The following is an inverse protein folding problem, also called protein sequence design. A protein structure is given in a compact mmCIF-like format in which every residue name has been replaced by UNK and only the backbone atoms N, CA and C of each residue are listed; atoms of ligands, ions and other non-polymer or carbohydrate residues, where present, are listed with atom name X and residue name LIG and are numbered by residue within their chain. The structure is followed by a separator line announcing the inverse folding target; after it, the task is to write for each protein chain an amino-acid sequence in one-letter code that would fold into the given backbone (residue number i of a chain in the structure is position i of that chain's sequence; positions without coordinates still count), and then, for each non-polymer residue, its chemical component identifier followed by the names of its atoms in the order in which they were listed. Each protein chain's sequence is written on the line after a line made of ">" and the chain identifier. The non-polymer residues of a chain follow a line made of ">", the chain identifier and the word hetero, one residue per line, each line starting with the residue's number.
data_IF_614768932047
#
_entry.id   IF_614768932047
#
_cell.length_a   1.000
_cell.length_b   1.000
_cell.length_c   1.000
_cell.angle_alpha   90.00
_cell.angle_beta   90.00
_cell.angle_gamma   90.00
#
_symmetry.space_group_name_H-M   'P 1'
#
loop_
_entity.id
_entity.type
_entity.pdbx_description
1 polymer ?
#
# COMPACT_ATOMS: atom_id res chain seq x y z
N UNK A 1 -21.40 -48.30 -7.21
CA UNK A 1 -21.49 -47.41 -6.23
C UNK A 1 -21.23 -47.22 -5.04
N UNK A 2 -22.23 -48.03 -3.98
CA UNK A 2 -21.40 -48.89 -2.75
C UNK A 2 -20.47 -49.69 -2.57
N UNK A 3 -19.88 -50.34 -3.64
CA UNK A 3 -18.24 -50.51 -3.14
C UNK A 3 -17.16 -49.50 -3.24
N UNK A 4 -17.56 -48.64 -4.47
CA UNK A 4 -16.32 -47.34 -4.57
C UNK A 4 -16.64 -46.16 -3.33
N UNK A 5 -17.83 -46.31 -2.69
CA UNK A 5 -17.94 -45.73 -1.66
C UNK A 5 -17.43 -46.60 -0.13
N UNK A 6 -17.32 -47.92 -0.83
CA UNK A 6 -16.94 -48.72 0.38
C UNK A 6 -14.98 -48.45 0.93
N UNK A 7 -14.86 -48.67 -0.14
CA UNK A 7 -13.50 -48.44 -0.50
C UNK A 7 -12.96 -47.32 -0.38
N UNK A 8 -13.29 -45.86 -0.67
CA UNK A 8 -12.81 -44.40 -0.61
C UNK A 8 -13.54 -43.97 0.16
N UNK A 9 -14.23 -44.84 1.78
CA UNK A 9 -14.76 -43.73 2.62
C UNK A 9 -14.19 -43.23 3.74
N UNK A 10 -12.90 -43.39 3.99
CA UNK A 10 -11.89 -42.43 4.54
C UNK A 10 -11.68 -40.98 3.47
N UNK A 11 -11.53 -41.06 2.46
CA UNK A 11 -11.18 -39.96 1.67
C UNK A 11 -12.32 -39.25 1.13
N UNK A 12 -13.98 -39.71 1.30
CA UNK A 12 -14.90 -39.04 1.52
C UNK A 12 -15.03 -38.59 2.88
N UNK A 13 -14.55 -39.23 3.57
CA UNK A 13 -14.88 -38.81 5.10
C UNK A 13 -14.04 -37.48 5.61
N UNK A 14 -12.80 -37.90 5.08
CA UNK A 14 -12.09 -36.72 5.28
C UNK A 14 -12.22 -35.22 4.54
N UNK A 15 -12.62 -35.75 3.11
CA UNK A 15 -13.37 -34.62 2.76
C UNK A 15 -14.78 -33.90 3.30
N UNK A 16 -16.12 -34.44 3.86
CA UNK A 16 -16.76 -33.89 4.51
C UNK A 16 -16.58 -33.30 5.73
N UNK A 17 -15.35 -33.91 6.27
CA UNK A 17 -14.54 -33.30 7.31
C UNK A 17 -13.88 -31.31 6.54
N UNK A 18 -13.35 -31.89 5.65
CA UNK A 18 -12.47 -30.00 5.04
C UNK A 18 -13.45 -29.67 4.77
N UNK A 19 -15.00 -30.04 4.65
CA UNK A 19 -15.90 -28.81 4.03
C UNK A 19 -16.59 -28.17 5.05
N UNK A 20 -16.29 -28.53 5.93
CA UNK A 20 -17.07 -28.44 7.75
C UNK A 20 -16.22 -27.50 8.20
N UNK A 21 -15.07 -28.11 8.14
CA UNK A 21 -13.59 -26.86 8.59
C UNK A 21 -14.10 -25.86 7.47
N UNK A 22 -14.15 -25.38 6.52
CA UNK A 22 -13.89 -24.24 5.58
C UNK A 22 -15.10 -23.03 6.14
N UNK A 23 -15.85 -23.95 6.52
CA UNK A 23 -17.56 -23.00 7.07
C UNK A 23 -16.95 -22.90 8.02
N UNK A 24 -16.47 -23.45 8.82
CA UNK A 24 -15.90 -23.13 10.43
C UNK A 24 -15.21 -21.94 10.50
N UNK A 25 -14.06 -22.28 9.96
CA UNK A 25 -13.06 -21.33 9.38
C UNK A 25 -13.68 -19.91 9.04
N UNK A 26 -15.03 -19.94 7.89
CA UNK A 26 -15.50 -18.77 7.62
C UNK A 26 -16.23 -17.95 8.86
N UNK A 27 -16.81 -18.87 9.68
CA UNK A 27 -17.35 -18.04 10.82
C UNK A 27 -16.41 -17.70 11.50
N UNK A 28 -14.97 -17.86 11.66
CA UNK A 28 -14.35 -17.69 12.89
C UNK A 28 -14.80 -18.20 14.07
N UNK A 29 -15.13 -19.63 13.67
CA UNK A 29 -15.71 -20.63 15.30
C UNK A 29 -14.29 -21.22 15.51
N UNK A 30 -14.44 -21.30 17.19
CA UNK A 30 -13.71 -22.30 18.06
C UNK A 30 -13.52 -23.20 17.53
N UNK A 31 -15.11 -24.16 17.29
CA UNK A 31 -14.80 -25.46 16.87
C UNK A 31 -13.84 -25.73 15.34
N UNK A 32 -13.28 -24.76 14.43
CA UNK A 32 -12.61 -24.94 13.74
C UNK A 32 -11.01 -25.40 13.75
N UNK A 33 -10.76 -25.17 15.40
CA UNK A 33 -9.73 -25.98 15.89
C UNK A 33 -9.72 -27.33 16.21
N UNK A 34 -10.52 -28.36 16.97
CA UNK A 34 -11.24 -29.28 16.74
C UNK A 34 -11.00 -30.30 15.24
N UNK A 35 -12.14 -29.54 14.30
CA UNK A 35 -12.11 -30.02 12.82
C UNK A 35 -10.62 -29.96 12.50
N UNK A 36 -9.56 -29.10 12.82
CA UNK A 36 -8.78 -28.63 12.31
C UNK A 36 -7.35 -29.86 12.74
N UNK A 37 -7.82 -30.72 14.01
CA UNK A 37 -7.18 -31.68 14.54
C UNK A 37 -7.36 -32.73 14.04
N UNK A 38 -8.63 -33.25 13.69
CA UNK A 38 -9.74 -34.40 13.51
C UNK A 38 -9.42 -35.02 11.63
N UNK A 39 -9.57 -33.75 11.17
CA UNK A 39 -9.12 -33.77 9.44
C UNK A 39 -7.81 -34.20 8.86
N UNK A 40 -6.56 -33.38 9.74
CA UNK A 40 -5.14 -34.24 9.68
C UNK A 40 -5.28 -35.49 9.60
N UNK A 41 -5.78 -35.86 10.81
CA UNK A 41 -5.48 -37.29 11.31
C UNK A 41 -6.27 -38.25 10.55
N UNK A 42 -7.25 -37.81 10.38
CA UNK A 42 -7.91 -38.94 9.00
C UNK A 42 -7.11 -39.12 7.65
N UNK A 43 -6.88 -37.96 7.58
CA UNK A 43 -5.80 -37.92 6.01
C UNK A 43 -4.45 -38.15 5.99
N UNK A 44 -3.65 -38.68 7.22
CA UNK A 44 -2.79 -39.47 7.68
C UNK A 44 -2.85 -40.71 7.36
N UNK A 45 -3.85 -41.50 7.89
CA UNK A 45 -4.12 -42.63 7.32
C UNK A 45 -3.97 -43.23 5.86
N UNK A 46 -5.38 -42.06 5.33
CA UNK A 46 -5.39 -42.02 3.46
C UNK A 46 -3.60 -42.09 2.64
N UNK A 47 -3.15 -41.04 3.34
CA UNK A 47 -1.84 -40.91 2.24
C UNK A 47 -0.84 -41.79 2.69
N UNK A 48 -0.93 -42.28 4.03
CA UNK A 48 0.02 -43.28 4.94
C UNK A 48 -0.27 -44.94 3.46
N UNK A 49 -1.68 -44.94 3.48
CA UNK A 49 -2.21 -46.10 2.43
C UNK A 49 -2.22 -45.53 1.24
N UNK A 50 -1.66 -44.73 0.95
CA UNK A 50 -1.31 -44.37 -0.28
C UNK A 50 0.38 -44.56 -0.85
N UNK A 51 0.97 -44.42 0.41
CA UNK A 51 2.56 -44.15 -0.39
C UNK A 51 2.83 -42.63 -0.39
N UNK A 52 1.79 -41.76 0.20
CA UNK A 52 2.24 -40.50 0.06
C UNK A 52 2.85 -39.87 1.09
N UNK A 53 4.02 -39.84 1.43
CA UNK A 53 4.55 -39.40 3.11
C UNK A 53 5.48 -38.41 3.35
N UNK A 54 5.01 -37.55 2.13
CA UNK A 54 5.45 -36.28 2.11
C UNK A 54 4.24 -35.31 2.93
N UNK A 55 3.05 -35.83 2.31
CA UNK A 55 2.02 -35.37 2.32
C UNK A 55 1.45 -35.72 3.83
N UNK A 56 1.44 -36.88 4.26
CA UNK A 56 1.15 -37.37 5.50
C UNK A 56 2.16 -36.73 6.88
N UNK A 57 3.66 -36.19 6.03
CA UNK A 57 4.27 -35.53 7.26
C UNK A 57 3.71 -34.08 7.14
N UNK A 58 2.87 -33.39 6.12
CA UNK A 58 2.22 -31.79 6.28
C UNK A 58 0.62 -31.94 7.08
N UNK A 59 0.11 -32.98 7.20
CA UNK A 59 -0.59 -33.43 7.84
C UNK A 59 -0.33 -33.48 9.80
N UNK A 60 0.79 -33.53 9.94
CA UNK A 60 1.30 -34.30 11.29
C UNK A 60 1.68 -32.36 12.05
N UNK A 61 1.94 -31.32 10.84
CA UNK A 61 2.31 -30.41 11.08
C UNK A 61 0.96 -29.26 10.80
N UNK A 62 0.01 -29.65 10.67
CA UNK A 62 -1.07 -29.09 10.37
C UNK A 62 -2.09 -29.39 11.70
N UNK A 63 -1.87 -30.73 11.97
CA UNK A 63 -2.39 -30.91 13.44
C UNK A 63 -2.17 -30.09 14.91
N UNK A 64 -0.59 -29.94 14.66
CA UNK A 64 0.52 -29.47 15.50
C UNK A 64 -0.15 -27.85 15.30
N UNK A 65 0.05 -27.68 14.25
CA UNK A 65 -0.56 -26.22 14.29
C UNK A 65 -2.03 -25.86 14.83
N UNK A 66 -3.03 -26.24 14.64
CA UNK A 66 -3.94 -26.43 14.94
C UNK A 66 -4.25 -26.92 16.41
N UNK A 67 -3.56 -27.39 17.02
CA UNK A 67 -3.38 -27.77 18.53
C UNK A 67 -2.89 -26.24 19.06
N UNK A 68 -1.50 -25.91 18.90
CA UNK A 68 -1.05 -24.44 18.67
C UNK A 68 -2.29 -23.30 18.83
N UNK A 69 -3.02 -23.10 17.48
CA UNK A 69 -3.81 -22.08 17.10
C UNK A 69 -5.01 -22.27 18.26
N UNK A 70 -5.52 -23.28 18.79
CA UNK A 70 -6.29 -23.71 19.75
C UNK A 70 -6.02 -22.81 21.13
N UNK A 71 -4.82 -23.68 21.38
CA UNK A 71 -3.82 -22.96 22.86
C UNK A 71 -3.99 -21.86 22.83
N UNK A 72 -3.68 -21.52 21.46
CA UNK A 72 -3.17 -19.21 21.53
C UNK A 72 -4.53 -18.52 21.81
N UNK A 73 -5.67 -19.10 20.74
CA UNK A 73 -6.82 -18.66 20.89
C UNK A 73 -7.73 -18.37 22.27
N UNK A 74 -7.34 -19.48 22.90
CA UNK A 74 -8.00 -19.50 24.31
C UNK A 74 -7.44 -18.49 25.20
N UNK A 75 -5.83 -18.06 24.74
CA UNK A 75 -5.02 -17.25 25.27
C UNK A 75 -5.16 -15.95 25.61
N UNK A 76 -5.98 -15.30 24.49
CA UNK A 76 -7.13 -13.97 24.27
C UNK A 76 -6.17 -12.51 24.16
N UNK A 77 -5.34 -13.20 23.18
CA UNK A 77 -4.15 -11.66 22.85
C UNK A 77 -4.49 -11.04 21.82
N UNK A 78 -5.84 -10.33 21.53
CA UNK A 78 -6.29 -9.66 20.30
C UNK A 78 -5.37 -7.92 20.32
N UNK A 79 -4.17 -7.62 20.03
CA UNK A 79 -3.88 -6.80 18.84
C UNK A 79 -2.50 -7.25 18.61
N UNK A 80 -3.41 -7.49 16.92
CA UNK A 80 -2.31 -7.43 15.84
C UNK A 80 -2.84 -6.28 14.82
N UNK A 81 -1.83 -5.49 14.50
CA UNK A 81 -2.08 -4.76 12.96
C UNK A 81 -2.10 -5.46 12.16
N UNK A 82 -3.21 -5.75 11.07
CA UNK A 82 -3.28 -6.75 10.10
C UNK A 82 -2.15 -6.28 9.08
N UNK A 83 -1.06 -6.63 8.61
CA UNK A 83 -0.35 -6.47 7.40
C UNK A 83 -1.28 -5.81 6.33
N UNK A 84 -1.01 -5.67 5.42
CA UNK A 84 -1.40 -4.89 3.93
C UNK A 84 -0.96 -5.52 3.44
N UNK A 85 -2.43 -5.91 1.97
CA UNK A 85 -1.32 -7.38 1.01
C UNK A 85 -0.23 -6.23 -0.01
N UNK A 86 0.62 -7.20 -0.12
CA UNK A 86 1.56 -6.85 -1.27
C UNK A 86 1.98 -7.45 -2.11
N UNK A 87 3.18 -7.13 -2.95
CA UNK A 87 3.92 -7.42 -3.78
C UNK A 87 5.29 -8.38 -2.87
N UNK A 88 5.41 -10.10 -3.69
CA UNK A 88 6.65 -10.40 -3.09
C UNK A 88 8.11 -9.43 -3.85
N UNK A 89 8.76 -9.31 -2.81
CA UNK A 89 10.18 -8.52 -2.88
C UNK A 89 10.89 -9.15 -4.17
N UNK A 90 10.99 -8.45 -5.05
CA UNK A 90 12.16 -9.06 -6.33
C UNK A 90 13.74 -9.62 -5.54
N UNK A 91 14.26 -8.63 -4.70
CA UNK A 91 15.22 -9.29 -3.91
C UNK A 91 15.23 -10.34 -3.36
N UNK A 92 14.06 -10.88 -2.83
CA UNK A 92 13.63 -12.37 -2.59
C UNK A 92 13.38 -13.68 -3.50
N UNK A 93 13.52 -13.08 -4.40
CA UNK A 93 13.13 -14.41 -5.51
C UNK A 93 14.22 -15.16 -5.78
N UNK A 94 15.60 -14.96 -5.72
CA UNK A 94 16.40 -15.78 -5.38
C UNK A 94 16.87 -16.91 -4.42
N UNK A 95 16.67 -16.20 -3.38
CA UNK A 95 16.74 -16.90 -2.08
C UNK A 95 15.38 -17.93 -1.54
N UNK A 96 14.56 -17.25 -2.55
CA UNK A 96 13.25 -18.14 -1.71
C UNK A 96 13.63 -19.42 -3.07
N UNK A 97 13.79 -19.52 -4.00
CA UNK A 97 14.21 -20.43 -5.26
C UNK A 97 15.55 -21.20 -4.71
N UNK A 98 16.23 -20.46 -3.97
CA UNK A 98 17.23 -21.90 -3.10
C UNK A 98 16.89 -22.48 -2.63
N UNK A 99 15.84 -21.94 -1.44
CA UNK A 99 15.75 -22.58 -0.36
C UNK A 99 14.52 -23.48 -0.75
N UNK A 100 13.80 -23.38 -1.73
CA UNK A 100 12.77 -24.22 -2.57
C UNK A 100 13.71 -25.40 -2.49
N UNK A 101 14.92 -25.33 -3.23
CA UNK A 101 15.35 -26.40 -4.08
C UNK A 101 16.16 -27.40 -2.86
N UNK A 102 16.74 -26.71 -2.06
CA UNK A 102 16.85 -27.13 -0.69
C UNK A 102 16.06 -28.31 0.19
N UNK A 103 14.76 -27.79 0.20
CA UNK A 103 13.56 -28.69 0.68
C UNK A 103 13.56 -29.65 -0.15
N UNK A 104 13.28 -29.22 -1.13
CA UNK A 104 12.85 -30.39 -2.10
C UNK A 104 13.72 -31.43 -2.55
N UNK A 105 15.07 -31.42 -2.17
CA UNK A 105 16.44 -32.63 -2.29
C UNK A 105 16.19 -32.43 -1.23
N UNK A 106 16.05 -32.05 -0.12
CA UNK A 106 15.95 -32.87 1.50
C UNK A 106 14.54 -34.06 1.31
N UNK A 107 13.82 -33.35 1.40
CA UNK A 107 12.51 -34.08 1.30
C UNK A 107 12.39 -35.60 0.07
N UNK A 108 13.20 -35.15 -1.06
CA UNK A 108 12.89 -35.96 -1.61
C UNK A 108 14.10 -37.18 -1.28
N UNK A 109 15.37 -36.77 -0.74
CA UNK A 109 16.08 -37.50 -0.65
C UNK A 109 16.06 -38.81 0.78
N UNK A 110 14.59 -37.93 1.82
CA UNK A 110 13.87 -38.41 2.76
C UNK A 110 13.23 -39.76 2.27
N UNK A 111 12.31 -39.54 1.21
CA UNK A 111 11.42 -40.25 0.85
C UNK A 111 12.32 -41.48 0.07
N UNK A 112 13.00 -40.99 -0.50
CA UNK A 112 13.85 -42.63 -1.55
C UNK A 112 14.42 -43.41 -0.62
N UNK A 113 15.14 -42.88 0.22
CA UNK A 113 16.08 -43.98 1.31
C UNK A 113 15.26 -44.34 2.41
N UNK A 114 14.18 -43.69 2.69
CA UNK A 114 13.91 -44.34 4.71
C UNK A 114 11.96 -44.46 4.14
N UNK A 115 11.87 -44.80 3.16
CA UNK A 115 9.97 -44.79 2.36
C UNK A 115 10.23 -45.72 1.09
N UNK A 116 9.00 -46.02 1.07
CA UNK A 116 8.55 -47.41 -0.31
C UNK A 116 8.07 -45.98 -1.00
N UNK A 117 7.39 -45.21 -1.34
CA UNK A 117 6.75 -43.31 -2.13
C UNK A 117 7.41 -44.51 -3.38
N UNK A 118 6.23 -44.60 -4.12
CA UNK A 118 6.21 -44.60 -5.47
C UNK A 118 6.52 -43.28 -6.66
N UNK A 119 6.74 -42.40 -5.86
CA UNK A 119 6.10 -40.75 -6.41
C UNK A 119 7.25 -39.79 -5.84
N UNK A 120 8.67 -39.85 -5.52
CA UNK A 120 9.06 -39.09 -4.07
C UNK A 120 9.43 -38.26 -4.86
N UNK A 121 9.28 -37.69 -6.41
CA UNK A 121 9.99 -36.77 -6.79
C UNK A 121 8.64 -35.48 -6.96
N UNK A 122 7.68 -36.06 -7.03
CA UNK A 122 6.06 -35.39 -6.89
C UNK A 122 5.59 -35.07 -5.55
N UNK A 123 5.58 -36.20 -4.56
CA UNK A 123 4.84 -36.26 -3.45
C UNK A 123 6.12 -34.83 -2.11
N UNK A 124 7.04 -35.04 -2.76
CA UNK A 124 8.33 -33.81 -2.57
C UNK A 124 8.06 -32.34 -3.05
N UNK A 125 7.67 -32.21 -4.05
CA UNK A 125 8.04 -31.07 -5.04
C UNK A 125 6.32 -30.26 -4.49
N UNK A 126 5.38 -30.44 -4.58
CA UNK A 126 3.91 -30.06 -3.92
C UNK A 126 4.50 -29.52 -2.44
N UNK A 127 4.81 -30.62 -1.59
CA UNK A 127 5.49 -30.06 -0.50
C UNK A 127 5.98 -28.94 -0.11
N UNK A 128 7.53 -28.66 -0.61
CA UNK A 128 8.09 -28.39 -0.70
C UNK A 128 8.24 -26.92 -1.24
N UNK A 129 6.79 -26.97 -2.60
CA UNK A 129 6.42 -25.49 -2.78
C UNK A 129 5.35 -24.86 -1.25
N UNK A 130 5.14 -26.18 -0.97
CA UNK A 130 3.67 -25.58 0.18
C UNK A 130 4.29 -24.63 0.97
N UNK A 131 5.38 -24.89 1.34
CA UNK A 131 6.06 -24.42 2.86
C UNK A 131 6.67 -22.73 2.14
N UNK A 132 7.23 -22.39 0.83
CA UNK A 132 7.18 -21.22 0.21
C UNK A 132 5.90 -20.66 0.17
N UNK A 133 4.55 -21.42 0.13
CA UNK A 133 3.71 -20.52 -0.35
C UNK A 133 3.00 -20.45 0.83
N UNK A 134 2.98 -20.84 1.92
CA UNK A 134 2.34 -20.84 3.53
C UNK A 134 3.15 -19.56 4.01
N UNK A 135 4.86 -19.16 4.11
CA UNK A 135 5.50 -17.88 4.21
C UNK A 135 5.11 -17.20 3.04
N UNK A 136 4.67 -16.79 2.75
CA UNK A 136 4.04 -15.96 1.44
C UNK A 136 2.90 -15.36 2.02
N UNK A 137 2.26 -16.32 1.67
CA UNK A 137 0.72 -16.23 2.77
C UNK A 137 0.68 -15.01 3.84
N UNK A 138 1.53 -16.37 4.67
CA UNK A 138 1.89 -15.68 5.96
C UNK A 138 2.33 -13.12 5.75
N UNK A 139 3.25 -13.54 4.74
CA UNK A 139 3.39 -12.10 4.48
C UNK A 139 2.28 -11.41 3.59
N UNK A 140 1.28 -11.99 3.30
CA UNK A 140 0.15 -11.49 2.45
C UNK A 140 0.91 -10.71 1.04
N UNK A 141 2.15 -11.47 0.16
CA UNK A 141 2.25 -11.35 -0.61
C UNK A 141 1.08 -11.85 -1.82
N UNK A 142 0.66 -11.11 -2.69
CA UNK A 142 0.09 -11.39 -3.90
C UNK A 142 0.29 -12.84 -5.07
N UNK A 143 1.73 -12.91 -4.90
CA UNK A 143 1.80 -13.94 -5.64
C UNK A 143 1.96 -15.02 -5.28
N UNK A 144 1.40 -15.30 -3.90
CA UNK A 144 1.54 -16.49 -3.64
C UNK A 144 0.56 -17.43 -3.89
N UNK A 145 -0.87 -16.73 -4.22
CA UNK A 145 -1.98 -17.61 -5.21
C UNK A 145 -1.25 -18.00 -6.38
N UNK A 146 -0.07 -17.93 -6.98
CA UNK A 146 0.32 -18.66 -8.17
C UNK A 146 1.26 -19.88 -7.86
N UNK A 147 1.90 -19.92 -6.33
CA UNK A 147 1.81 -21.28 -5.84
C UNK A 147 0.70 -22.28 -5.58
N UNK A 148 -0.12 -21.50 -5.52
CA UNK A 148 -1.17 -22.42 -4.80
C UNK A 148 -1.66 -22.81 -6.10
N UNK A 149 -1.59 -22.34 -7.26
CA UNK A 149 -2.60 -22.71 -8.20
C UNK A 149 -1.33 -23.80 -8.99
N UNK A 150 -0.30 -24.11 -8.55
CA UNK A 150 0.33 -24.74 -9.26
C UNK A 150 0.64 -26.18 -8.07
N UNK A 151 0.74 -25.79 -6.99
CA UNK A 151 0.22 -27.44 -5.96
C UNK A 151 -0.98 -27.83 -6.17
N UNK A 152 -1.96 -27.02 -5.94
CA UNK A 152 -3.16 -27.47 -6.38
C UNK A 152 -3.17 -28.65 -7.43
N UNK A 153 -3.07 -27.81 -8.24
CA UNK A 153 -3.11 -28.59 -9.90
C UNK A 153 -2.07 -29.66 -9.81
N UNK A 154 -1.24 -29.95 -9.50
CA UNK A 154 -0.29 -30.59 -9.12
C UNK A 154 -0.62 -32.09 -8.15
N UNK A 155 -1.06 -31.79 -7.00
CA UNK A 155 -1.48 -32.30 -5.98
C UNK A 155 -3.22 -33.11 -6.17
N UNK A 156 -4.26 -32.46 -7.13
CA UNK A 156 -5.54 -33.01 -7.78
C UNK A 156 -4.78 -33.96 -8.85
N UNK A 157 -3.89 -33.86 -9.54
CA UNK A 157 -3.56 -34.96 -10.55
C UNK A 157 -2.64 -36.03 -9.83
N UNK A 158 -2.49 -36.21 -8.92
CA UNK A 158 -1.32 -36.91 -7.77
C UNK A 158 -2.54 -38.11 -7.35
N UNK A 159 -3.11 -37.12 -6.65
CA UNK A 159 -4.16 -37.82 -5.97
C UNK A 159 -5.02 -38.68 -6.97
N UNK A 160 -5.46 -38.42 -8.06
CA UNK A 160 -6.22 -39.13 -8.94
C UNK A 160 -5.29 -40.34 -9.36
N UNK A 161 -4.05 -40.42 -9.88
CA UNK A 161 -2.89 -41.51 -9.70
C UNK A 161 -2.74 -42.25 -8.39
N UNK A 162 -3.07 -41.33 -7.31
CA UNK A 162 -3.02 -42.33 -6.16
C UNK A 162 -4.13 -42.76 -5.76
N UNK A 163 -5.49 -42.74 -6.33
CA UNK A 163 -7.17 -43.50 -6.11
C UNK A 163 -7.15 -43.07 -4.98
N UNK A 164 -7.18 -41.58 -4.83
CA UNK A 164 -7.78 -40.66 -3.92
C UNK A 164 -8.74 -39.70 -4.47
N UNK A 165 -9.92 -39.91 -5.62
CA UNK A 165 -10.74 -39.34 -5.88
C UNK A 165 -11.33 -37.71 -5.46
N UNK A 166 -12.03 -38.12 -4.18
CA UNK A 166 -12.62 -37.09 -3.51
C UNK A 166 -11.80 -35.70 -2.89
N UNK A 167 -10.54 -36.44 -2.53
CA UNK A 167 -9.25 -34.75 -2.21
C UNK A 167 -9.42 -34.73 -3.35
N UNK A 168 -9.10 -35.07 -4.38
CA UNK A 168 -8.71 -34.86 -6.22
C UNK A 168 -9.66 -33.61 -6.35
N UNK A 169 -10.70 -33.89 -6.31
CA UNK A 169 -11.50 -33.20 -6.92
C UNK A 169 -11.83 -31.77 -6.17
N UNK A 170 -11.66 -31.97 -4.47
CA UNK A 170 -11.16 -30.89 -3.52
C UNK A 170 -10.12 -29.89 -3.82
N UNK A 171 -9.14 -30.48 -4.22
CA UNK A 171 -7.73 -29.72 -4.91
C UNK A 171 -7.85 -29.15 -6.52
N UNK A 172 -8.75 -29.36 -7.07
CA UNK A 172 -8.69 -29.27 -8.63
C UNK A 172 -10.15 -27.71 -8.08
N UNK A 173 -10.79 -27.69 -6.72
CA UNK A 173 -12.10 -26.74 -6.73
C UNK A 173 -10.84 -25.22 -6.13
N UNK A 174 -10.05 -25.72 -5.32
CA UNK A 174 -9.02 -24.55 -4.78
C UNK A 174 -8.37 -24.32 -5.15
N UNK A 175 -7.92 -24.89 -6.76
CA UNK A 175 -6.99 -23.85 -8.09
C UNK A 175 -7.39 -22.67 -7.99
N UNK A 176 -9.56 -23.38 -8.57
CA UNK A 176 -10.50 -21.98 -8.95
C UNK A 176 -10.34 -21.17 -8.16
N UNK A 177 -10.99 -21.54 -6.59
CA UNK A 177 -10.71 -20.63 -5.29
C UNK A 177 -9.43 -19.91 -5.44
N UNK A 178 -8.14 -20.40 -5.56
CA UNK A 178 -6.53 -19.41 -5.60
C UNK A 178 -6.66 -18.36 -7.27
N UNK A 179 -7.65 -18.42 -7.94
CA UNK A 179 -7.94 -17.65 -9.04
C UNK A 179 -8.35 -16.16 -8.88
N UNK A 180 -9.13 -17.05 -8.08
CA UNK A 180 -10.63 -15.65 -7.18
C UNK A 180 -9.90 -15.38 -6.55
N UNK A 181 -8.91 -16.10 -5.49
CA UNK A 181 -8.08 -15.01 -4.44
C UNK A 181 -7.23 -13.95 -4.78
N UNK A 182 -6.39 -14.33 -5.87
CA UNK A 182 -5.21 -13.62 -6.87
C UNK A 182 -6.32 -12.64 -7.48
N UNK A 183 -7.42 -12.49 -7.93
CA UNK A 183 -8.42 -11.66 -8.61
C UNK A 183 -8.86 -10.41 -7.33
N UNK A 184 -8.92 -10.84 -6.67
CA UNK A 184 -9.46 -9.90 -5.46
C UNK A 184 -8.62 -9.53 -4.26
N UNK A 185 -7.63 -10.06 -4.07
CA UNK A 185 -6.29 -9.22 -3.31
C UNK A 185 -5.54 -8.21 -4.53
N UNK A 186 -5.21 -8.92 -5.87
CA UNK A 186 -5.08 -7.51 -7.02
C UNK A 186 -5.89 -6.75 -7.13
N UNK A 187 -7.02 -6.60 -6.58
CA UNK A 187 -8.23 -5.65 -6.81
C UNK A 187 -7.91 -4.74 -5.58
N UNK A 188 -7.89 -5.46 -4.71
CA UNK A 188 -7.94 -4.60 -3.54
C UNK A 188 -7.00 -4.10 -3.01
N UNK A 189 -5.34 -4.74 -3.43
CA UNK A 189 -4.42 -3.89 -3.67
C UNK A 189 -4.33 -2.36 -4.37
N UNK A 190 -4.98 -2.74 -5.60
CA UNK A 190 -5.38 -1.39 -6.58
C UNK A 190 -6.44 -0.54 -5.54
N UNK A 191 -7.19 -0.63 -4.91
CA UNK A 191 -8.27 0.02 -4.67
C UNK A 191 -7.28 0.97 -3.18
N UNK A 192 -6.44 0.27 -2.34
CA UNK A 192 -5.77 0.49 -1.55
C UNK A 192 -5.40 1.71 -1.68
N UNK A 193 -4.32 1.72 -3.23
CA UNK A 193 -3.41 3.23 -3.99
C UNK A 193 -4.51 4.27 -4.02
N UNK A 194 -4.42 4.98 -3.07
CA UNK A 194 -4.65 6.25 -3.29
C UNK A 194 -4.34 7.34 -4.98
N UNK A 195 -4.97 8.20 -5.78
CA UNK A 195 -4.62 8.34 -7.14
C UNK A 195 -4.63 9.70 -6.68
N UNK A 196 -3.19 9.88 -6.17
CA UNK A 196 -3.11 11.55 -6.23
C UNK A 196 -1.81 12.41 -7.49
N UNK A 197 -3.01 12.62 -8.28
CA UNK A 197 -2.50 12.40 -9.78
C UNK A 197 -1.99 13.60 -10.28
N UNK A 198 -2.92 14.87 -10.18
CA UNK A 198 -2.89 15.94 -11.52
C UNK A 198 -2.53 17.45 -10.81
N UNK A 199 -1.91 18.08 -11.09
CA UNK A 199 -1.97 19.55 -10.57
C UNK A 199 -3.27 20.07 -10.57
N UNK A 200 -3.04 20.45 -9.66
CA UNK A 200 -4.82 21.06 -9.25
C UNK A 200 -5.42 22.53 -10.59
N UNK A 201 -6.11 22.06 -11.35
CA UNK A 201 -6.59 23.36 -12.32
C UNK A 201 -7.69 24.74 -11.64
N UNK A 202 -8.02 23.85 -10.38
CA UNK A 202 -9.73 24.87 -9.97
C UNK A 202 -9.21 24.28 -8.42
N UNK A 203 -9.21 25.44 -7.82
CA UNK A 203 -9.32 25.33 -6.10
C UNK A 203 -9.42 26.51 -5.64
N UNK A 204 -9.13 26.77 -4.33
CA UNK A 204 -8.82 27.73 -3.28
C UNK A 204 -7.16 28.08 -3.91
N UNK A 205 -7.17 29.08 -3.80
CA UNK A 205 -5.46 29.48 -4.55
C UNK A 205 -5.34 31.05 -2.95
N UNK A 206 -4.03 30.45 -2.38
CA UNK A 206 -3.37 31.37 -1.41
C UNK A 206 -1.88 31.73 -2.27
N UNK A 207 -2.16 33.42 -2.27
CA UNK A 207 -0.70 34.02 -2.07
C UNK A 207 -0.27 34.25 -1.18
N UNK A 208 1.54 33.80 -0.75
CA UNK A 208 1.79 33.91 0.23
C UNK A 208 2.84 34.82 0.00
N UNK A 209 3.68 35.57 0.81
CA UNK A 209 4.82 36.40 0.78
C UNK A 209 5.99 36.12 0.58
N UNK A 210 6.00 34.96 -0.26
CA UNK A 210 7.39 34.36 -0.68
C UNK A 210 7.41 35.11 -2.21
N UNK A 211 8.73 34.71 -3.06
CA UNK A 211 9.04 35.82 -4.09
C UNK A 211 7.87 35.12 -5.18
N UNK A 212 6.90 35.96 -5.79
CA UNK A 212 5.95 36.67 -6.53
C UNK A 212 6.74 35.48 -8.25
N UNK A 213 5.14 34.46 -7.85
CA UNK A 213 5.78 33.66 -8.72
C UNK A 213 5.95 33.57 -10.51
N UNK A 214 7.08 33.46 -11.03
CA UNK A 214 7.40 33.86 -12.86
C UNK A 214 7.23 33.06 -13.84
N UNK A 215 6.87 31.33 -13.46
CA UNK A 215 6.69 30.40 -14.38
C UNK A 215 4.91 30.16 -14.75
N UNK A 216 5.00 30.30 -16.33
CA UNK A 216 3.64 30.05 -16.60
C UNK A 216 2.83 29.02 -16.01
N UNK A 217 3.07 28.02 -15.11
CA UNK A 217 2.09 26.94 -14.42
C UNK A 217 1.61 27.84 -13.19
N UNK A 218 2.11 28.61 -11.69
CA UNK A 218 1.94 29.16 -11.38
C UNK A 218 0.96 30.24 -11.54
N UNK A 219 1.46 31.33 -12.59
CA UNK A 219 0.79 32.14 -13.13
C UNK A 219 -0.22 31.92 -14.05
N UNK A 220 -0.92 30.89 -14.46
CA UNK A 220 -1.66 30.56 -15.39
C UNK A 220 -2.88 29.73 -13.89
N UNK A 221 -2.39 29.78 -13.03
CA UNK A 221 -3.78 29.18 -11.70
C UNK A 221 -3.69 30.42 -11.27
N UNK A 222 -2.83 31.65 -11.25
CA UNK A 222 -2.91 32.70 -10.37
C UNK A 222 -4.00 33.34 -11.30
N UNK A 223 -4.35 33.61 -12.56
CA UNK A 223 -4.86 33.95 -13.52
C UNK A 223 -6.69 33.32 -13.56
N UNK A 224 -6.32 32.27 -13.44
CA UNK A 224 -7.93 31.53 -13.14
C UNK A 224 -8.53 31.55 -11.77
N UNK A 225 -7.82 32.03 -10.88
CA UNK A 225 -8.09 31.68 -9.53
C UNK A 225 -9.48 32.31 -9.08
N UNK A 226 -10.75 31.71 -9.09
CA UNK A 226 -12.01 32.52 -8.35
C UNK A 226 -11.64 32.79 -7.18
N UNK A 227 -11.40 32.12 -6.02
CA UNK A 227 -11.31 32.46 -4.51
C UNK A 227 -9.42 32.47 -4.36
N UNK A 228 -8.85 33.98 -4.48
CA UNK A 228 -7.71 34.63 -4.39
C UNK A 228 -7.55 35.11 -2.96
N UNK A 229 -7.05 34.52 -2.29
CA UNK A 229 -6.80 34.30 -0.68
C UNK A 229 -5.33 35.06 -0.72
N UNK A 230 -4.93 36.36 -0.09
CA UNK A 230 -3.53 37.14 -0.44
C UNK A 230 -2.79 37.28 0.96
N UNK A 231 -1.70 36.92 1.18
CA UNK A 231 -0.80 37.65 2.21
C UNK A 231 -0.80 39.22 2.21
N UNK A 232 -0.43 39.31 3.43
CA UNK A 232 -0.97 41.23 3.40
C UNK A 232 0.63 41.57 2.59
N UNK A 233 1.70 40.96 2.88
CA UNK A 233 2.76 41.14 2.50
C UNK A 233 3.29 40.92 0.78
N UNK A 234 2.34 39.75 0.06
CA UNK A 234 2.32 39.91 -1.26
C UNK A 234 1.25 40.86 -2.02
N UNK A 235 0.13 41.22 -1.33
CA UNK A 235 -0.86 42.54 -1.93
C UNK A 235 0.07 43.46 -2.73
N UNK A 236 1.25 43.83 -2.59
CA UNK A 236 1.72 44.87 -3.32
C UNK A 236 2.33 44.52 -4.80
N UNK A 237 2.93 43.38 -4.82
CA UNK A 237 3.04 43.08 -6.24
C UNK A 237 2.41 42.02 -6.80
N UNK A 238 1.13 41.67 -5.98
CA UNK A 238 -0.19 41.27 -6.87
C UNK A 238 -0.82 42.50 -7.60
N UNK A 239 -1.13 43.87 -7.13
CA UNK A 239 -1.98 44.47 -7.65
C UNK A 239 -0.86 45.16 -8.99
N UNK A 240 0.46 44.78 -8.99
CA UNK A 240 1.43 45.48 -9.62
C UNK A 240 1.13 44.74 -10.49
N UNK A 241 0.89 42.92 -10.87
CA UNK A 241 0.48 42.22 -12.00
C UNK A 241 -0.76 42.44 -12.44
N UNK A 242 -1.37 43.26 -11.99
CA UNK A 242 -2.97 43.83 -12.37
C UNK A 242 -4.08 42.53 -11.86
N UNK A 243 -4.09 41.77 -11.02
CA UNK A 243 -5.00 41.57 -10.56
C UNK A 243 -5.82 41.73 -9.03
N UNK A 244 -7.00 41.41 -8.78
CA UNK A 244 -7.90 41.91 -7.81
C UNK A 244 -7.86 40.68 -6.59
N UNK A 245 -7.53 40.58 -5.06
CA UNK A 245 -7.79 39.32 -4.10
C UNK A 245 -9.38 39.58 -3.87
N UNK A 246 -9.33 38.33 -3.70
CA UNK A 246 -10.94 38.26 -2.44
C UNK A 246 -10.61 38.43 -1.29
N UNK A 247 -10.07 38.51 -0.83
CA UNK A 247 -9.33 38.82 0.77
C UNK A 247 -7.97 39.12 0.80
N UNK A 248 -7.73 39.97 1.89
CA UNK A 248 -6.40 40.26 2.30
C UNK A 248 -6.44 39.48 3.75
N UNK A 249 -5.05 38.73 4.35
CA UNK A 249 -5.14 38.61 5.80
C UNK A 249 -3.21 38.30 5.93
N UNK A 250 -3.62 39.24 7.42
CA UNK A 250 -2.13 39.29 7.76
C UNK A 250 -2.45 39.95 9.33
N UNK A 251 -1.17 40.15 9.60
CA UNK A 251 -1.28 41.06 11.13
C UNK A 251 -1.01 42.63 11.06
N UNK A 252 -0.47 42.68 9.63
CA UNK A 252 -0.89 44.06 9.26
C UNK A 252 0.66 45.07 9.20
N UNK A 253 1.88 44.21 9.68
CA UNK A 253 2.93 44.76 9.43
C UNK A 253 3.64 45.08 8.37
N UNK A 254 3.18 44.45 7.28
CA UNK A 254 3.93 44.18 6.12
C UNK A 254 3.06 45.21 5.12
N UNK A 255 1.70 45.53 5.00
CA UNK A 255 1.30 46.11 4.24
C UNK A 255 1.09 47.55 4.29
N UNK A 256 0.71 48.77 3.31
CA UNK A 256 1.34 50.02 3.03
C UNK A 256 0.19 50.76 3.57
N UNK A 257 0.13 51.56 4.91
CA UNK A 257 -1.38 52.16 5.03
C UNK A 257 -2.31 52.96 3.28
N UNK A 258 -1.48 53.27 2.52
CA UNK A 258 -2.35 53.15 1.50
C UNK A 258 -3.43 52.32 0.79
N UNK A 259 -2.37 51.27 0.89
CA UNK A 259 -3.08 49.85 0.46
C UNK A 259 -4.05 49.33 1.09
N UNK A 260 -3.53 49.48 2.81
CA UNK A 260 -4.61 49.04 3.86
C UNK A 260 -5.87 49.92 3.89
N UNK A 261 -6.07 51.41 3.45
CA UNK A 261 -6.81 52.09 2.94
C UNK A 261 -8.03 51.43 2.17
N UNK A 262 -7.32 51.41 1.09
CA UNK A 262 -8.03 51.27 -0.30
C UNK A 262 -8.97 49.79 -0.25
N UNK A 263 -8.20 48.86 0.75
CA UNK A 263 -8.63 47.15 0.58
C UNK A 263 -9.10 46.78 2.12
N UNK A 264 -9.73 48.24 2.90
CA UNK A 264 -10.14 48.01 4.49
C UNK A 264 -11.73 46.72 4.42
N UNK A 265 -12.55 46.52 3.27
CA UNK A 265 -13.49 46.08 3.02
C UNK A 265 -13.42 44.79 3.16
N UNK A 266 -12.32 44.27 2.66
CA UNK A 266 -11.75 43.04 2.53
C UNK A 266 -10.54 42.45 2.94
N UNK A 267 -10.49 43.36 3.70
CA UNK A 267 -8.83 43.01 4.65
C UNK A 267 -9.17 42.45 6.07
N UNK A 268 -8.50 41.38 6.25
CA UNK A 268 -8.58 40.47 7.50
C UNK A 268 -7.30 40.61 8.36
N UNK A 269 -7.36 41.44 9.93
CA UNK A 269 -6.37 41.31 10.35
C UNK A 269 -6.48 40.59 11.73
N UNK A 270 -5.77 39.76 11.77
CA UNK A 270 -5.80 38.59 13.09
C UNK A 270 -4.59 39.07 13.79
N UNK A 271 -4.20 39.05 14.96
CA UNK A 271 -3.31 39.53 15.88
C UNK A 271 -2.69 38.85 17.29
N UNK A 272 -3.55 37.35 16.37
CA UNK A 272 -2.76 36.05 17.34
C UNK A 272 -1.46 35.76 16.71
N UNK A 273 -0.39 35.59 17.35
CA UNK A 273 1.25 34.97 17.14
C UNK A 273 1.55 33.65 17.13
N UNK A 274 0.42 32.88 17.13
CA UNK A 274 0.71 31.27 17.43
C UNK A 274 0.80 30.96 15.67
N UNK A 275 0.29 31.08 14.72
CA UNK A 275 -0.03 30.69 13.29
C UNK A 275 0.39 31.87 12.43
N UNK A 276 1.31 31.77 11.17
CA UNK A 276 1.89 32.43 10.56
C UNK A 276 0.87 33.01 9.39
N UNK A 277 1.37 33.84 8.57
CA UNK A 277 -0.01 34.42 7.41
C UNK A 277 -0.55 33.79 6.74
N UNK A 278 0.14 32.63 6.09
CA UNK A 278 -0.13 31.27 5.43
C UNK A 278 -1.03 30.19 6.06
N UNK A 279 -0.94 30.29 7.39
CA UNK A 279 -2.34 29.38 8.14
C UNK A 279 -3.03 30.40 8.49
N UNK A 280 -3.48 31.33 8.68
CA UNK A 280 -4.21 32.42 9.14
C UNK A 280 -4.96 32.82 7.94
N UNK A 281 -3.90 32.38 6.50
CA UNK A 281 -5.08 32.63 5.41
C UNK A 281 -5.90 31.67 5.19
N UNK A 282 -5.28 30.51 5.39
CA UNK A 282 -5.91 29.31 4.96
C UNK A 282 -7.04 28.61 6.32
N UNK A 283 -6.64 28.90 7.25
CA UNK A 283 -8.26 29.10 8.32
C UNK A 283 -9.18 29.63 8.24
N UNK A 284 -8.84 30.95 7.06
CA UNK A 284 -9.80 31.94 7.09
C UNK A 284 -10.45 31.77 5.89
N UNK A 285 -9.99 30.93 4.63
CA UNK A 285 -10.39 30.67 3.34
C UNK A 285 -11.35 29.20 4.20
N UNK A 286 -11.21 28.74 4.60
CA UNK A 286 -11.96 27.65 5.24
C UNK A 286 -13.40 27.99 5.36
N UNK A 287 -13.36 28.86 6.33
CA UNK A 287 -14.86 29.68 6.92
C UNK A 287 -15.50 30.41 6.03
N UNK A 288 -15.09 30.13 4.45
CA UNK A 288 -15.77 30.76 3.72
C UNK A 288 -16.00 29.63 2.24
N UNK A 289 -15.50 28.53 2.29
CA UNK A 289 -15.51 27.71 0.82
C UNK A 289 -15.43 25.74 1.85
N UNK A 290 -16.35 25.19 1.17
CA UNK A 290 -16.41 23.29 1.14
C UNK A 290 -15.65 23.26 0.55
N UNK A 291 -15.02 23.75 0.08
CA UNK A 291 -14.07 23.48 -1.49
C UNK A 291 -12.51 22.99 -0.12
N UNK A 292 -11.91 21.94 -0.88
CA UNK A 292 -10.79 21.81 0.14
C UNK A 292 -9.88 20.87 -0.84
N UNK A 293 -9.43 21.52 -1.84
CA UNK A 293 -8.47 21.39 -3.01
C UNK A 293 -7.49 23.15 -2.93
N UNK A 294 -6.50 23.02 -1.75
CA UNK A 294 -5.89 24.38 -1.86
C UNK A 294 -4.41 24.57 -2.61
N UNK A 295 -4.41 25.73 -3.21
CA UNK A 295 -3.14 25.77 -3.94
C UNK A 295 -2.31 26.78 -3.44
N UNK A 296 -1.19 27.23 -3.08
CA UNK A 296 -0.18 27.87 -2.49
C UNK A 296 0.53 28.04 -3.27
N UNK A 297 0.54 29.65 -3.71
CA UNK A 297 1.93 30.07 -4.64
C UNK A 297 2.55 31.14 -4.01
N UNK A 298 4.01 31.78 -4.48
CA UNK A 298 4.49 32.51 -3.71
C UNK A 298 4.86 31.90 -2.14
N UNK A 299 4.81 30.73 -1.86
CA UNK A 299 5.03 30.82 -0.49
C UNK A 299 6.83 30.08 -0.52
N UNK A 300 7.40 30.43 -1.06
CA UNK A 300 9.53 30.14 -0.91
C UNK A 300 9.72 31.16 -1.49
N UNK A 301 11.26 31.20 -2.05
CA UNK A 301 11.95 32.28 -2.77
C UNK A 301 12.71 33.31 -2.04
N UNK A 302 12.23 33.75 -0.93
CA UNK A 302 12.59 34.90 0.14
C UNK A 302 13.73 34.39 1.06
N UNK A 303 13.33 34.55 2.36
CA UNK A 303 13.85 33.43 3.27
C UNK A 303 13.46 32.51 3.35
N UNK A 304 14.81 31.52 4.30
CA UNK A 304 15.26 29.94 4.12
C UNK A 304 13.86 29.71 5.14
N UNK A 305 14.04 30.12 5.63
CA UNK A 305 13.41 29.90 7.66
C UNK A 305 11.50 29.95 7.01
N UNK A 306 11.24 31.02 6.07
CA UNK A 306 10.35 30.83 5.48
C UNK A 306 9.48 29.98 4.64
N UNK A 307 10.24 29.34 3.94
CA UNK A 307 10.13 28.44 2.86
C UNK A 307 9.93 27.24 3.21
N UNK A 308 11.12 26.93 4.62
CA UNK A 308 11.01 25.75 4.97
C UNK A 308 9.85 25.77 6.49
N UNK A 309 9.37 26.79 6.98
CA UNK A 309 7.82 26.75 7.49
C UNK A 309 6.63 26.66 6.44
N UNK A 310 6.73 27.21 5.35
CA UNK A 310 5.47 26.91 4.51
C UNK A 310 5.60 25.65 4.40
N UNK A 311 6.91 25.21 3.15
CA UNK A 311 6.63 23.75 3.21
C UNK A 311 6.21 22.61 3.79
N UNK A 312 6.60 22.86 5.77
CA UNK A 312 6.33 21.77 6.69
C UNK A 312 4.63 21.84 6.78
N UNK A 313 4.19 22.99 6.74
CA UNK A 313 2.67 23.13 7.15
C UNK A 313 1.92 22.54 6.37
N UNK A 314 2.15 21.98 4.93
CA UNK A 314 1.87 21.12 3.98
C UNK A 314 1.04 20.09 4.59
N UNK A 315 2.05 19.39 5.14
CA UNK A 315 1.57 17.67 5.95
C UNK A 315 0.62 18.50 7.21
N UNK A 316 0.79 19.44 7.90
CA UNK A 316 -0.13 19.96 9.09
C UNK A 316 -1.41 20.33 8.43
N UNK A 317 -1.35 21.05 7.44
CA UNK A 317 -3.08 21.16 6.83
C UNK A 317 -3.95 20.25 6.46
N UNK A 318 -3.06 19.27 5.94
CA UNK A 318 -3.66 17.78 5.30
C UNK A 318 -3.99 16.93 6.16
N UNK A 319 -3.59 17.30 7.91
CA UNK A 319 -3.95 16.26 8.50
C UNK A 319 -4.91 16.75 10.01
N UNK A 320 -4.76 17.92 10.04
CA UNK A 320 -5.10 18.76 10.87
C UNK A 320 -6.48 19.77 10.48
N UNK A 321 -6.52 20.35 9.29
CA UNK A 321 -7.09 20.75 8.49
C UNK A 321 -8.00 20.49 7.39
N UNK A 322 -7.55 18.94 7.24
CA UNK A 322 -8.33 18.19 6.18
C UNK A 322 -8.41 18.34 4.75
N UNK A 323 -7.73 19.19 4.33
CA UNK A 323 -7.56 19.91 3.45
C UNK A 323 -6.40 19.08 2.27
N UNK A 324 -6.44 19.08 0.84
CA UNK A 324 -5.89 18.95 0.23
C UNK A 324 -4.67 19.68 -0.79
N UNK A 325 -3.88 20.36 -0.10
CA UNK A 325 -2.73 20.71 -0.14
C UNK A 325 -1.60 20.85 -1.46
N UNK A 326 -1.37 21.99 -2.04
CA UNK A 326 -0.62 21.52 -3.04
C UNK A 326 0.11 22.98 -3.77
N UNK A 327 1.58 22.90 -3.06
CA UNK A 327 2.41 24.20 -3.32
C UNK A 327 3.16 23.82 -4.87
N UNK A 328 3.06 25.07 -5.26
CA UNK A 328 3.38 25.37 -6.81
C UNK A 328 4.38 26.69 -6.70
N UNK A 329 5.50 26.11 -7.18
CA UNK A 329 7.07 26.86 -6.96
C UNK A 329 7.05 26.89 -8.82
N UNK A 330 8.01 27.94 -9.21
CA UNK A 330 8.43 28.32 -10.03
C UNK A 330 9.17 26.88 -10.86
N UNK A 331 9.77 26.17 -10.10
CA UNK A 331 10.90 25.03 -10.76
C UNK A 331 9.49 23.62 -10.26
N UNK A 332 8.66 23.78 -9.53
CA UNK A 332 7.91 22.44 -9.83
C UNK A 332 6.89 22.55 -8.67
N UNK A 333 6.41 21.48 -8.02
CA UNK A 333 5.15 21.66 -7.29
C UNK A 333 5.50 20.08 -5.87
N UNK A 334 5.01 20.60 -4.53
CA UNK A 334 5.30 19.86 -3.34
C UNK A 334 3.56 19.64 -3.31
N UNK A 335 3.69 18.26 -2.78
CA UNK A 335 2.12 16.91 -2.66
C UNK A 335 2.11 16.57 -1.74
N UNK A 336 1.76 16.43 -0.43
CA UNK A 336 1.68 16.27 0.89
C UNK A 336 0.52 14.92 0.78
N UNK A 337 0.93 13.19 0.82
CA UNK A 337 0.71 12.28 0.73
C UNK A 337 0.82 11.82 1.96
N UNK A 338 0.15 10.01 2.07
CA UNK A 338 0.10 9.28 2.91
C UNK A 338 -0.29 7.82 2.73
N UNK A 339 0.07 6.78 3.13
CA UNK A 339 0.20 5.19 2.40
C UNK A 339 0.14 4.85 0.95
N UNK A 340 -0.23 4.04 0.57
CA UNK A 340 -0.32 3.73 -1.10
C UNK A 340 -0.53 4.74 -1.59
N UNK A 341 -0.15 5.54 -2.56
CA UNK A 341 -0.45 6.29 -3.23
C UNK A 341 0.23 6.25 -4.91
N UNK A 342 -0.23 7.13 -5.85
CA UNK A 342 0.12 7.00 -7.41
C UNK A 342 -0.09 8.02 -7.33
N UNK A 343 0.78 8.45 -8.57
CA UNK A 343 1.24 10.11 -8.74
C UNK A 343 1.51 9.66 -10.16
N UNK A 344 0.63 10.63 -11.00
CA UNK A 344 0.75 11.28 -12.37
C UNK A 344 2.00 11.75 -12.83
N UNK A 345 2.98 11.14 -13.69
CA UNK A 345 3.89 11.62 -13.68
C UNK A 345 4.38 11.95 -15.76
N UNK A 346 5.60 11.86 -16.12
CA UNK A 346 6.43 11.91 -17.12
C UNK A 346 7.40 11.18 -17.26
N UNK A 347 8.32 10.46 -18.08
CA UNK A 347 9.07 9.88 -18.54
C UNK A 347 10.31 11.27 -18.44
N UNK A 348 11.48 10.98 -17.93
CA UNK A 348 12.50 11.61 -17.29
C UNK A 348 12.17 13.07 -16.36
N UNK A 349 10.74 12.89 -15.81
CA UNK A 349 10.27 13.82 -14.70
C UNK A 349 11.21 14.01 -13.26
N UNK A 350 11.69 15.07 -12.92
CA UNK A 350 12.70 15.00 -11.81
C UNK A 350 11.59 14.23 -10.31
N UNK A 351 11.59 13.75 -9.58
CA UNK A 351 11.13 13.41 -8.38
C UNK A 351 11.82 13.24 -6.98
N UNK A 352 11.48 14.14 -6.52
CA UNK A 352 12.33 14.01 -4.81
C UNK A 352 10.85 13.39 -3.36
N UNK A 353 11.51 12.56 -2.57
CA UNK A 353 10.31 12.10 -1.67
C UNK A 353 11.31 12.41 -0.36
N UNK A 354 10.72 13.13 0.53
CA UNK A 354 10.69 13.86 1.79
C UNK A 354 10.03 12.62 2.63
N UNK A 355 10.62 11.89 3.54
CA UNK A 355 10.31 10.91 4.25
C UNK A 355 9.86 11.61 5.72
N UNK A 356 8.51 11.40 5.96
CA UNK A 356 7.99 12.42 7.63
C UNK A 356 8.19 11.19 8.51
N UNK A 357 7.28 10.19 8.45
CA UNK A 357 6.79 8.85 9.46
C UNK A 357 6.82 7.78 8.67
N UNK A 358 7.25 7.44 7.83
CA UNK A 358 7.29 6.06 7.48
C UNK A 358 8.12 4.85 7.57
N UNK A 359 7.84 4.14 8.11
CA UNK A 359 8.87 2.87 8.71
C UNK A 359 9.22 1.33 7.43
N UNK A 360 8.16 1.81 6.36
CA UNK A 360 8.16 0.97 5.53
C UNK A 360 7.91 1.99 4.33
N UNK A 361 8.92 2.45 3.38
CA UNK A 361 8.86 2.84 1.97
C UNK A 361 9.29 2.32 1.03
N UNK A 362 8.61 2.02 -0.21
CA UNK A 362 9.31 1.36 -1.65
C UNK A 362 8.21 2.18 -2.87
N UNK A 363 8.74 2.03 -4.09
CA UNK A 363 8.57 2.73 -4.94
C UNK A 363 8.56 1.75 -6.14
N UNK A 364 7.23 2.13 -7.34
CA UNK A 364 7.42 1.62 -8.33
C UNK A 364 7.40 2.19 -9.70
N UNK A 365 7.57 2.38 -10.54
CA UNK A 365 7.92 3.77 -11.73
C UNK A 365 8.59 4.50 -11.81
N UNK A 366 9.38 4.23 -10.35
CA UNK A 366 11.17 5.10 -10.40
C UNK A 366 11.91 4.52 -11.16
N UNK A 367 13.13 5.23 -10.99
CA UNK A 367 14.67 4.88 -11.30
C UNK A 367 15.13 4.37 -10.26
N UNK A 368 15.30 4.72 -9.15
CA UNK A 368 15.88 4.68 -7.84
C UNK A 368 14.85 4.01 -6.99
N UNK A 369 14.82 2.85 -6.53
CA UNK A 369 14.05 1.85 -5.34
C UNK A 369 13.89 3.00 -4.14
N UNK A 370 12.62 3.57 -3.90
CA UNK A 370 12.66 4.17 -2.56
C UNK A 370 12.92 3.50 -1.35
N UNK A 371 13.29 3.78 -0.48
CA UNK A 371 13.32 3.06 1.21
C UNK A 371 12.99 4.14 2.06
N UNK A 372 13.10 3.54 3.12
CA UNK A 372 12.57 4.79 4.90
C UNK A 372 13.96 5.93 4.82
N UNK A 373 13.87 6.87 3.60
CA UNK A 373 14.91 7.89 4.13
C UNK A 373 14.78 7.76 5.79
N UNK A 374 16.38 8.05 5.93
CA UNK A 374 16.52 9.07 7.08
C UNK A 374 17.08 10.21 7.40
N UNK A 375 17.39 10.61 6.43
CA UNK A 375 18.00 12.23 5.76
C UNK A 375 16.84 12.17 4.61
N UNK A 376 16.86 13.96 4.80
CA UNK A 376 15.91 14.55 3.16
C UNK A 376 16.93 14.21 2.03
N UNK A 377 17.86 14.38 1.95
CA UNK A 377 18.64 14.53 0.66
C UNK A 377 18.67 13.03 0.22
N UNK A 378 18.66 11.94 1.25
CA UNK A 378 18.43 10.34 0.00
C UNK A 378 17.43 10.54 -0.37
N UNK A 379 16.11 10.61 -0.35
CA UNK A 379 15.33 10.93 -1.40
C UNK A 379 14.67 11.90 -2.56
N UNK A 380 16.04 12.86 -2.49
CA UNK A 380 15.74 13.72 -3.72
C UNK A 380 16.76 13.24 -4.76
N UNK A 381 16.39 13.74 -6.26
CA UNK A 381 16.48 13.70 -7.34
C UNK A 381 16.35 12.33 -7.72
N UNK A 382 15.61 11.71 -8.11
CA UNK A 382 14.79 10.48 -8.22
C UNK A 382 13.79 10.76 -9.73
N UNK A 383 13.78 9.79 -10.35
CA UNK A 383 13.68 10.17 -11.77
C UNK A 383 12.37 9.20 -11.87
N UNK A 384 11.55 9.61 -12.73
CA UNK A 384 10.12 9.01 -13.14
C UNK A 384 10.31 8.18 -14.51
N UNK A 385 10.27 6.91 -14.49
CA UNK A 385 10.28 6.01 -15.72
C UNK A 385 8.88 6.19 -17.12
N UNK A 386 8.15 6.81 -16.10
CA UNK A 386 7.23 6.76 -17.24
C UNK A 386 5.76 7.62 -16.76
N UNK A 387 4.65 7.79 -17.45
CA UNK A 387 3.08 8.36 -16.97
C UNK A 387 2.96 8.03 -15.35
N UNK A 388 3.45 7.57 -14.98
CA UNK A 388 3.02 7.06 -13.42
C UNK A 388 4.06 6.25 -12.41
N UNK A 389 4.05 6.92 -11.54
CA UNK A 389 4.62 6.03 -10.43
C UNK A 389 3.56 5.94 -9.30
N UNK A 390 4.26 4.70 -8.32
CA UNK A 390 3.43 4.50 -6.82
C UNK A 390 4.51 4.53 -6.04
N UNK A 391 3.94 5.14 -5.13
CA UNK A 391 4.83 5.39 -3.54
C UNK A 391 4.25 4.35 -2.89
N UNK A 392 4.78 2.89 -2.29
CA UNK A 392 4.09 2.47 -0.94
C UNK A 392 4.35 2.82 0.20
N UNK A 393 4.23 2.61 0.77
CA UNK A 393 4.05 3.69 2.48
C UNK A 393 2.98 3.50 3.83
N UNK A 394 3.86 3.21 4.75
CA UNK A 394 2.68 3.03 5.99
C UNK A 394 2.84 4.06 6.96
N UNK A 395 3.19 5.28 6.22
CA UNK A 395 2.67 6.60 7.06
C UNK A 395 2.85 7.94 5.78
N UNK A 396 3.42 9.11 6.63
CA UNK A 396 3.32 10.64 5.66
C UNK A 396 4.90 10.38 5.26
N UNK A 397 4.30 11.12 3.72
CA UNK A 397 5.61 11.89 3.28
C UNK A 397 5.06 12.95 1.82
N UNK A 398 6.21 13.83 1.92
CA UNK A 398 5.73 14.89 0.67
C UNK A 398 6.86 14.22 -0.06
N UNK A 399 6.28 14.76 -1.75
CA UNK A 399 7.01 14.55 -3.14
C UNK A 399 6.45 15.50 -3.65
N UNK A 400 7.98 15.72 -4.20
CA UNK A 400 8.45 17.41 -5.18
C UNK A 400 8.45 16.90 -6.49
N UNK A 401 8.12 17.09 -7.37
CA UNK A 401 7.85 16.71 -8.82
C UNK A 401 8.64 18.49 -9.72
N UNK A 402 9.39 18.04 -11.19
CA UNK A 402 9.72 19.39 -11.32
C UNK A 402 8.42 19.73 -12.43
N UNK A 403 8.68 20.71 -13.12
CA UNK A 403 7.41 20.97 -13.96
C UNK A 403 8.00 20.34 -15.29
N UNK A 404 9.96 20.46 -15.49
CA UNK A 404 10.12 19.75 -16.89
C UNK A 404 11.18 18.71 -16.28
N UNK A 405 11.47 17.87 -17.63
CA UNK A 405 11.97 17.10 -17.58
C UNK A 405 13.27 17.29 -16.79
N UNK A 406 14.56 16.10 -16.50
CA UNK A 406 15.87 16.76 -16.15
C UNK A 406 16.29 16.22 -18.00
N UNK A 407 16.62 17.49 -18.17
CA UNK A 407 18.05 18.02 -19.58
C UNK A 407 19.18 16.59 -19.59
#
# INVERSE_FOLDING_TARGET
>A
MQEFISTHWLDLLGTLIGLVYIYQEYKASIWLWLTGIVMPVVYMFVYYEAGLYADFGMQIYYALAAIYGFLFWKLGRHEQKELPVSHFPRRLVLPATAVFFVLWGALWLVLVKFTNSTVPVLDSFGNALSFIGLWALARKYIEQWWIWIVVDLELSTLYIYKDIPFTAVLYALYAVIAVAGYRKWKRDYKADIRHEGQLPSDGVVILAAGDFPRHEVPLAILRKAKELYVCDGALAELIEYGLEPTAVIGDGDSISPSLRERYKEIYHQFDEQDDNDLTKATRFALTRTSERNFIYLGATGKRENHTLGNISLLMRYRRELGVCPVMITDHGWFCPSSGNTEFCSFAGQQVSIFNISCRQLSSYGLKWPAYPFKEQWQGTLNEALGPRFTVYADGDYLVYRTHEPKL
#
